data_IF_508244560765
#
_entry.id   IF_508244560765
#
_cell.length_a   1.000
_cell.length_b   1.000
_cell.length_c   1.000
_cell.angle_alpha   90.00
_cell.angle_beta   90.00
_cell.angle_gamma   90.00
#
_symmetry.space_group_name_H-M   'P 1'
#
loop_
_entity.id
_entity.type
_entity.pdbx_description
1 polymer ?
#
# COMPACT_ATOMS: atom_id res chain seq x y z
N UNK A 1 -7.59 -7.33 14.86
CA UNK A 1 -8.24 -7.43 14.08
C UNK A 1 -8.00 -6.53 13.16
N UNK A 2 -7.70 -7.37 11.72
CA UNK A 2 -6.82 -6.93 10.76
C UNK A 2 -7.83 -6.15 9.80
N UNK A 3 -8.73 -5.12 9.97
CA UNK A 3 -9.67 -4.58 9.12
C UNK A 3 -8.96 -4.08 7.62
N UNK A 4 -8.23 -3.52 7.73
CA UNK A 4 -7.57 -2.97 6.27
C UNK A 4 -6.95 -4.51 5.65
N UNK A 5 -6.15 -5.19 6.19
CA UNK A 5 -5.82 -6.51 5.67
C UNK A 5 -7.35 -7.38 5.14
N UNK A 6 -8.34 -7.44 6.23
CA UNK A 6 -9.26 -7.82 5.46
C UNK A 6 -9.98 -7.20 4.12
N UNK A 7 -9.98 -6.06 4.37
CA UNK A 7 -10.27 -5.05 2.93
C UNK A 7 -9.42 -5.37 1.93
N UNK A 8 -8.05 -5.20 1.90
CA UNK A 8 -7.02 -5.19 0.80
C UNK A 8 -7.15 -6.86 0.18
N UNK A 9 -7.51 -7.81 1.19
CA UNK A 9 -7.80 -9.51 0.90
C UNK A 9 -9.06 -9.09 -0.20
N UNK A 10 -10.13 -8.91 0.30
CA UNK A 10 -11.19 -8.81 -0.46
C UNK A 10 -10.83 -8.24 -2.11
N UNK A 11 -10.84 -7.40 -1.81
CA UNK A 11 -9.86 -6.61 -3.47
C UNK A 11 -9.52 -7.29 -4.01
N UNK A 12 -8.55 -7.67 -3.77
CA UNK A 12 -7.60 -8.53 -4.45
C UNK A 12 -8.16 -9.88 -5.14
N UNK A 13 -9.13 -10.62 -4.22
CA UNK A 13 -9.42 -11.48 -4.60
C UNK A 13 -10.71 -11.76 -5.52
N UNK A 14 -11.72 -10.46 -5.38
CA UNK A 14 -12.78 -9.99 -6.13
C UNK A 14 -13.00 -9.00 -6.68
N UNK A 15 -11.99 -7.98 -6.57
CA UNK A 15 -12.14 -6.85 -7.84
C UNK A 15 -12.76 -5.26 -6.92
N UNK A 16 -13.64 -6.08 -5.58
CA UNK A 16 -14.11 -4.98 -5.05
C UNK A 16 -14.21 -5.15 -3.61
N UNK A 17 -14.38 -4.66 -2.67
CA UNK A 17 -14.31 -4.38 -1.20
C UNK A 17 -15.66 -3.73 -0.20
N UNK A 18 -15.75 -4.32 0.84
CA UNK A 18 -17.04 -3.06 1.39
C UNK A 18 -16.08 -2.07 1.83
N UNK A 19 -16.81 -1.02 1.94
CA UNK A 19 -16.59 0.28 2.46
C UNK A 19 -15.62 0.86 3.41
N UNK A 20 -13.89 0.83 3.55
CA UNK A 20 -13.57 0.97 4.59
C UNK A 20 -13.62 2.62 5.00
N UNK A 21 -13.90 2.78 6.11
CA UNK A 21 -13.93 3.52 7.01
C UNK A 21 -12.87 3.98 8.13
N UNK A 22 -12.56 5.10 7.78
CA UNK A 22 -11.49 6.08 8.69
C UNK A 22 -12.09 7.25 9.95
N UNK A 23 -11.84 6.56 11.21
CA UNK A 23 -12.58 7.31 12.00
C UNK A 23 -11.28 7.81 12.58
N UNK A 24 -11.23 9.33 12.60
CA UNK A 24 -10.37 10.10 12.83
C UNK A 24 -10.79 10.86 13.75
N UNK A 25 -10.35 11.67 14.85
CA UNK A 25 -10.37 12.81 15.97
C UNK A 25 -10.85 14.23 15.19
N UNK A 26 -10.95 14.55 14.61
CA UNK A 26 -10.84 16.15 13.91
C UNK A 26 -12.00 16.40 13.19
N UNK A 27 -13.16 15.50 12.90
CA UNK A 27 -13.98 15.20 12.01
C UNK A 27 -14.82 14.32 12.12
N UNK A 28 -15.79 14.25 11.14
CA UNK A 28 -16.89 13.10 10.59
C UNK A 28 -15.97 12.04 10.08
N UNK A 29 -16.44 10.92 10.26
CA UNK A 29 -15.79 9.33 9.59
C UNK A 29 -15.66 9.55 7.75
N UNK A 30 -13.92 9.68 7.01
CA UNK A 30 -14.25 9.59 5.61
C UNK A 30 -14.45 8.05 5.53
N UNK A 31 -14.61 8.19 4.05
CA UNK A 31 -14.15 6.68 3.40
C UNK A 31 -13.07 6.61 2.81
N UNK A 32 -12.19 5.63 3.02
CA UNK A 32 -10.93 5.13 2.34
C UNK A 32 -10.72 4.31 1.23
N UNK A 33 -10.65 4.77 -0.16
CA UNK A 33 -10.31 4.07 -1.54
C UNK A 33 -9.74 2.85 -1.53
N UNK A 34 -10.06 1.48 -1.48
CA UNK A 34 -9.07 0.50 -1.38
C UNK A 34 -8.37 0.07 -2.54
N UNK A 35 -8.68 0.77 -3.83
CA UNK A 35 -8.08 0.36 -4.79
C UNK A 35 -6.94 1.42 -4.65
N UNK A 36 -6.77 2.26 -3.70
CA UNK A 36 -5.58 3.31 -3.92
C UNK A 36 -4.19 1.90 -3.26
N UNK A 37 -4.38 1.04 -3.01
CA UNK A 37 -3.30 0.65 -1.97
C UNK A 37 -2.74 -0.39 -2.90
N UNK A 38 -3.46 -0.45 -4.71
CA UNK A 38 -3.38 -1.54 -6.08
C UNK A 38 -2.69 -0.78 -6.61
N UNK A 39 -2.82 1.02 -6.45
CA UNK A 39 -2.10 1.66 -7.99
C UNK A 39 -1.03 1.59 -8.50
N UNK A 40 -0.99 1.56 -9.56
CA UNK A 40 0.67 1.36 -10.37
C UNK A 40 1.41 2.75 -10.12
N UNK A 41 2.60 2.68 -10.48
CA UNK A 41 3.71 3.55 -10.36
C UNK A 41 3.54 5.32 -11.29
N UNK A 42 2.56 5.50 -11.89
CA UNK A 42 2.21 6.29 -12.74
C UNK A 42 0.80 7.09 -11.81
N UNK A 43 0.13 6.44 -11.14
CA UNK A 43 -0.69 6.92 -10.60
C UNK A 43 0.21 6.99 -9.41
N UNK A 44 1.07 7.05 -8.89
CA UNK A 44 1.39 7.60 -6.87
C UNK A 44 1.57 9.37 -7.65
N UNK A 45 1.85 9.94 -6.57
CA UNK A 45 1.90 10.58 -5.89
C UNK A 45 3.29 11.57 -6.36
N UNK A 46 3.30 12.57 -6.62
CA UNK A 46 5.03 13.35 -7.45
C UNK A 46 5.95 13.08 -6.38
N UNK A 47 5.37 13.34 -5.13
CA UNK A 47 6.24 13.22 -3.57
C UNK A 47 6.54 11.55 -3.74
N UNK A 48 5.88 10.45 -3.75
CA UNK A 48 6.42 9.33 -3.87
C UNK A 48 7.38 9.34 -4.88
N UNK A 49 6.72 9.27 -6.08
CA UNK A 49 7.77 9.12 -7.16
C UNK A 49 9.46 9.83 -7.00
N UNK A 50 9.51 10.91 -6.80
CA UNK A 50 10.35 11.82 -6.19
C UNK A 50 11.59 10.63 -4.75
N UNK A 51 10.99 10.28 -3.84
CA UNK A 51 11.22 9.30 -2.62
C UNK A 51 11.73 7.99 -3.57
N UNK A 52 10.70 7.41 -4.23
CA UNK A 52 11.29 6.13 -4.53
C UNK A 52 12.66 6.15 -6.08
N UNK A 53 12.81 7.25 -6.37
CA UNK A 53 14.19 7.85 -7.47
C UNK A 53 15.27 7.91 -6.50
N UNK A 54 14.83 8.62 -5.20
CA UNK A 54 15.75 8.97 -4.18
C UNK A 54 16.81 7.70 -3.34
N UNK A 55 15.77 6.70 -3.63
CA UNK A 55 16.05 5.28 -2.34
C UNK A 55 17.48 4.99 -3.48
N UNK A 56 18.26 4.31 -2.50
CA UNK A 56 19.84 3.46 -3.05
C UNK A 56 19.86 2.53 -1.85
N UNK A 57 20.72 1.74 -2.35
CA UNK A 57 21.60 0.50 -1.97
C UNK A 57 20.38 -0.41 -1.15
N UNK A 58 20.31 -0.71 -0.04
CA UNK A 58 19.35 -1.96 0.46
C UNK A 58 17.96 -0.71 1.08
N UNK A 59 17.22 -1.11 0.30
CA UNK A 59 15.95 -0.26 0.88
C UNK A 59 14.71 -1.12 1.87
N UNK A 60 14.28 -0.08 2.24
CA UNK A 60 13.43 -0.75 3.84
C UNK A 60 11.68 0.21 3.18
N UNK A 61 11.00 -0.71 3.04
CA UNK A 61 9.43 -0.01 2.75
C UNK A 61 8.97 -0.38 4.02
N UNK A 62 8.48 0.19 4.69
CA UNK A 62 8.01 0.14 5.88
C UNK A 62 6.27 0.57 6.25
N UNK A 63 5.50 -0.44 6.49
CA UNK A 63 4.24 -0.11 6.50
C UNK A 63 3.38 -0.59 4.72
N UNK A 64 4.52 -1.08 3.87
CA UNK A 64 4.54 -1.50 2.89
C UNK A 64 2.87 -2.05 2.00
N UNK A 65 1.96 -2.32 2.88
CA UNK A 65 0.37 -2.57 2.57
C UNK A 65 0.64 -3.55 1.48
N UNK A 66 -0.49 -3.51 0.40
CA UNK A 66 -0.36 -4.16 -0.76
C UNK A 66 0.65 -4.68 -1.73
N UNK A 67 1.60 -3.85 -1.42
CA UNK A 67 3.41 -3.75 -1.79
C UNK A 67 3.62 -2.97 -3.07
N UNK A 68 2.68 -1.75 -3.06
CA UNK A 68 2.70 -0.93 -4.37
C UNK A 68 4.16 -0.31 -4.63
N UNK A 69 4.76 0.24 -3.55
CA UNK A 69 6.21 1.21 -3.91
C UNK A 69 7.34 0.11 -3.69
N UNK A 70 7.04 -1.09 -3.22
CA UNK A 70 8.33 -2.21 -3.30
C UNK A 70 8.01 -2.79 -4.60
N UNK A 71 6.81 -2.87 -5.45
CA UNK A 71 6.90 -3.72 -6.67
C UNK A 71 7.81 -2.45 -7.55
N UNK A 72 7.44 -0.99 -7.64
CA UNK A 72 8.12 0.24 -8.24
C UNK A 72 9.04 0.31 -8.30
N UNK A 73 9.85 -0.21 -6.60
CA UNK A 73 11.42 -0.14 -6.49
C UNK A 73 11.64 -1.41 -7.15
N UNK A 74 11.45 -3.14 -7.33
CA UNK A 74 11.75 -3.58 -7.87
C UNK A 74 11.68 -3.45 -9.30
N UNK A 75 10.83 -2.87 -10.10
CA UNK A 75 10.83 -2.53 -11.28
C UNK A 75 12.16 -1.94 -11.63
N UNK A 76 12.69 -0.92 -11.30
CA UNK A 76 13.97 0.10 -11.22
C UNK A 76 14.93 -0.83 -10.57
N UNK A 77 14.81 -2.18 -10.36
CA UNK A 77 15.96 -2.88 -10.02
C UNK A 77 16.61 -2.75 -8.68
N UNK A 78 16.40 -2.12 -7.68
CA UNK A 78 16.79 -1.70 -6.70
C UNK A 78 16.23 -2.93 -5.34
N UNK A 79 17.44 -3.01 -4.30
CA UNK A 79 17.00 -4.11 -3.28
C UNK A 79 16.59 -4.04 -2.54
N UNK A 80 15.21 -4.03 -2.55
CA UNK A 80 14.03 -3.79 -1.33
C UNK A 80 13.56 -4.66 -0.60
N UNK A 81 13.58 -4.51 0.36
CA UNK A 81 12.55 -5.57 1.37
C UNK A 81 11.58 -4.50 2.48
N UNK A 82 10.23 -4.91 2.27
CA UNK A 82 9.05 -4.25 2.35
C UNK A 82 8.37 -5.57 3.82
N UNK A 83 7.85 -4.54 4.74
CA UNK A 83 7.05 -5.07 5.97
C UNK A 83 6.03 -4.74 6.19
N UNK A 84 5.00 -5.09 6.44
CA UNK A 84 3.69 -5.06 7.18
C UNK A 84 3.39 -5.51 8.38
N UNK A 85 2.57 -4.69 9.44
CA UNK A 85 2.22 -5.21 10.97
C UNK A 85 0.99 -6.24 9.81
N UNK A 86 0.30 -6.41 9.04
CA UNK A 86 -1.07 -7.15 8.44
C UNK A 86 -0.27 -8.07 7.62
N UNK A 87 -0.68 -9.45 8.25
CA UNK A 87 -0.21 -10.76 7.65
C UNK A 87 -0.61 -11.08 6.38
N UNK A 88 -1.86 -10.19 6.27
CA UNK A 88 -3.04 -10.14 4.52
C UNK A 88 -2.33 -9.71 4.33
N UNK A 89 -1.86 -8.19 4.43
CA UNK A 89 -1.52 -7.32 3.67
C UNK A 89 -0.03 -8.37 2.97
N UNK A 90 1.14 -8.83 4.09
CA UNK A 90 2.33 -9.04 3.35
C UNK A 90 1.82 -10.96 2.66
N UNK A 91 0.85 -11.40 2.50
CA UNK A 91 -0.15 -12.24 2.34
C UNK A 91 -0.12 -11.72 0.36
N UNK A 92 -0.43 -10.37 0.02
CA UNK A 92 -0.89 -9.99 -1.19
C UNK A 92 -0.03 -9.77 -1.78
N UNK A 93 1.37 -8.95 -1.08
CA UNK A 93 2.72 -8.30 -1.86
C UNK A 93 3.44 -9.50 -2.40
#
# INVERSE_FOLDING_TARGET
MDILGDALTDFYKKGTSDTLWLHNSYGEPEEMPVDIFFRSEDEMPELELIALDMCRGKILDAGAGAGSHALALQKMKKDVTALDISERAVAIM
#
